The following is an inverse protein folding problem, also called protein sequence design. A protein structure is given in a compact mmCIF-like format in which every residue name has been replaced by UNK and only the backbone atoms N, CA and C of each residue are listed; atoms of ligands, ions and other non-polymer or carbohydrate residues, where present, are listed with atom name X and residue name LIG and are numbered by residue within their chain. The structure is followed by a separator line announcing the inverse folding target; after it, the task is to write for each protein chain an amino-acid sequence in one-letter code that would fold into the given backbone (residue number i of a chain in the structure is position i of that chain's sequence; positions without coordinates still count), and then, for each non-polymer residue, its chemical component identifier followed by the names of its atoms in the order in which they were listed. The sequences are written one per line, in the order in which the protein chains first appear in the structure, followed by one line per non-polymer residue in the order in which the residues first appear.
data_IF_462144533439
#
_entry.id   IF_462144533439
#
_cell.length_a   1.000
_cell.length_b   1.000
_cell.length_c   1.000
_cell.angle_alpha   90.00
_cell.angle_beta   90.00
_cell.angle_gamma   90.00
#
_symmetry.space_group_name_H-M   'P 1'
#
loop_
_entity.id
_entity.type
_entity.pdbx_description
1 polymer ?
#
# COMPACT_ATOMS: atom_id res chain seq x y z
N UNK A 1 17.20 -40.74 -42.35
CA UNK A 1 18.07 -41.37 -41.47
C UNK A 1 18.43 -41.18 -40.23
N UNK A 2 17.68 -42.08 -39.38
CA UNK A 2 17.45 -42.99 -38.52
C UNK A 2 18.79 -42.95 -37.51
N UNK A 3 18.95 -42.87 -36.72
CA UNK A 3 19.46 -43.94 -35.02
C UNK A 3 18.56 -43.65 -34.12
N UNK A 4 17.76 -44.72 -33.62
CA UNK A 4 17.47 -45.16 -32.39
C UNK A 4 18.42 -45.93 -31.51
N UNK A 5 18.43 -45.93 -30.02
CA UNK A 5 19.44 -46.87 -29.36
C UNK A 5 18.23 -47.06 -28.47
N UNK A 6 17.54 -48.18 -28.24
CA UNK A 6 17.21 -48.91 -27.37
C UNK A 6 18.73 -49.65 -26.69
N UNK A 7 18.09 -49.77 -24.78
CA UNK A 7 18.58 -50.82 -23.92
C UNK A 7 17.78 -50.94 -23.23
N UNK A 8 16.62 -51.55 -22.97
CA UNK A 8 16.99 -53.44 -22.31
C UNK A 8 16.85 -53.45 -20.18
N UNK A 9 15.95 -54.08 -20.20
CA UNK A 9 15.43 -54.69 -18.92
C UNK A 9 16.45 -55.16 -18.15
N UNK A 10 16.61 -55.28 -16.53
CA UNK A 10 17.33 -55.99 -15.85
C UNK A 10 16.46 -56.47 -14.37
N UNK A 11 15.53 -57.35 -14.41
CA UNK A 11 14.84 -58.03 -12.99
C UNK A 11 16.04 -58.96 -12.31
N UNK A 12 16.24 -58.79 -11.25
CA UNK A 12 16.99 -59.86 -10.46
C UNK A 12 15.94 -59.92 -9.17
N UNK A 13 15.45 -61.13 -9.22
CA UNK A 13 14.23 -61.62 -7.91
C UNK A 13 15.49 -62.42 -7.14
N UNK A 14 16.39 -62.23 -5.74
CA UNK A 14 16.88 -63.48 -5.58
C UNK A 14 15.58 -63.30 -3.87
N UNK A 15 15.31 -64.40 -3.33
CA UNK A 15 14.67 -64.93 -2.34
C UNK A 15 15.51 -65.50 -1.30
N UNK A 16 16.14 -65.13 -0.71
CA UNK A 16 16.80 -65.93 1.04
C UNK A 16 16.25 -65.95 1.78
N UNK A 17 15.32 -66.73 2.35
CA UNK A 17 15.25 -66.69 3.90
C UNK A 17 16.18 -67.56 4.60
N UNK A 18 17.07 -67.16 5.95
CA UNK A 18 18.01 -67.33 7.14
C UNK A 18 17.19 -67.12 7.92
N UNK A 19 16.68 -68.38 9.14
CA UNK A 19 16.57 -68.40 10.56
C UNK A 19 17.67 -67.60 10.92
N UNK A 20 17.33 -67.25 11.93
CA UNK A 20 18.98 -66.84 13.13
C UNK A 20 17.83 -67.03 14.65
N UNK A 21 18.81 -67.48 15.30
CA UNK A 21 17.99 -67.86 16.59
C UNK A 21 17.32 -66.96 17.43
N UNK A 22 16.80 -66.27 18.12
CA UNK A 22 16.59 -65.62 19.61
C UNK A 22 17.24 -66.00 20.49
N UNK A 23 18.66 -65.58 20.91
CA UNK A 23 19.05 -65.43 22.55
C UNK A 23 18.88 -64.19 22.76
N UNK A 24 17.97 -64.66 24.25
CA UNK A 24 17.17 -63.75 25.32
C UNK A 24 18.31 -62.81 25.85
N UNK A 25 18.90 -61.88 25.79
CA UNK A 25 19.81 -61.34 26.58
C UNK A 25 19.11 -60.70 27.24
N UNK A 26 19.08 -61.26 28.91
CA UNK A 26 18.64 -59.97 30.08
C UNK A 26 19.21 -58.66 30.13
N UNK A 27 19.07 -58.06 29.24
CA UNK A 27 19.61 -56.35 29.31
C UNK A 27 19.38 -56.33 31.31
N UNK A 28 19.84 -55.16 31.71
CA UNK A 28 20.10 -54.75 33.29
C UNK A 28 19.08 -53.49 32.82
N UNK A 29 18.12 -54.12 34.29
CA UNK A 29 16.99 -52.82 34.70
C UNK A 29 17.60 -51.13 34.63
N UNK A 30 17.61 -50.52 33.80
CA UNK A 30 18.01 -49.07 33.67
C UNK A 30 16.59 -48.20 34.21
N UNK A 31 16.82 -47.76 35.17
CA UNK A 31 16.07 -46.86 35.88
C UNK A 31 15.69 -45.91 34.97
N UNK A 32 14.69 -45.54 34.42
CA UNK A 32 14.49 -44.56 33.23
C UNK A 32 14.74 -43.35 34.06
N UNK A 33 15.14 -42.40 33.80
CA UNK A 33 15.30 -40.82 34.10
C UNK A 33 14.33 -40.46 33.28
N UNK A 34 12.81 -39.95 33.30
CA UNK A 34 11.92 -39.46 32.31
C UNK A 34 12.51 -38.21 31.96
N UNK A 35 12.99 -37.68 31.06
CA UNK A 35 13.46 -36.52 30.48
C UNK A 35 12.30 -35.85 30.96
N UNK A 36 12.01 -34.21 32.07
CA UNK A 36 10.74 -33.73 31.79
C UNK A 36 10.72 -32.45 30.48
N UNK A 37 9.93 -33.22 29.54
CA UNK A 37 9.53 -32.08 28.43
C UNK A 37 9.00 -31.20 28.62
N UNK A 38 10.14 -30.05 28.69
CA UNK A 38 9.52 -28.97 28.99
C UNK A 38 8.33 -29.00 27.75
N UNK A 39 7.63 -28.88 28.08
CA UNK A 39 6.73 -28.22 26.90
C UNK A 39 6.77 -26.60 26.73
N UNK A 40 7.40 -26.84 25.44
CA UNK A 40 7.40 -25.23 24.74
C UNK A 40 5.78 -25.09 24.23
N UNK A 41 5.17 -24.62 25.27
CA UNK A 41 4.30 -23.98 24.42
C UNK A 41 4.26 -23.67 23.00
N UNK A 42 3.46 -24.36 21.91
CA UNK A 42 3.12 -23.95 21.20
C UNK A 42 2.50 -22.79 20.81
N UNK A 43 3.05 -21.79 20.92
CA UNK A 43 2.11 -20.43 20.14
C UNK A 43 0.92 -21.04 18.92
N UNK A 44 -0.05 -21.19 19.60
CA UNK A 44 -0.79 -21.17 18.63
C UNK A 44 -0.67 -19.78 17.99
N UNK A 45 -0.49 -19.26 16.69
CA UNK A 45 -0.67 -17.76 16.19
C UNK A 45 -2.08 -18.01 15.85
N UNK A 46 -3.19 -17.70 16.81
CA UNK A 46 -4.86 -17.20 16.78
C UNK A 46 -4.23 -16.70 15.05
N UNK A 47 -4.76 -16.92 14.06
CA UNK A 47 -5.26 -15.75 12.55
C UNK A 47 -5.95 -14.94 13.71
N UNK A 48 -5.80 -14.09 14.03
CA UNK A 48 -6.70 -13.47 14.92
C UNK A 48 -6.97 -12.37 13.58
N UNK A 49 -8.72 -12.82 13.17
CA UNK A 49 -9.13 -12.34 11.88
C UNK A 49 -9.88 -10.56 12.72
N UNK A 50 -9.09 -9.93 11.93
CA UNK A 50 -9.12 -8.09 12.56
C UNK A 50 -10.23 -8.02 11.28
N UNK A 51 -11.43 -7.11 12.16
CA UNK A 51 -12.12 -6.17 11.39
C UNK A 51 -11.76 -4.82 10.55
N UNK A 52 -11.77 -5.08 9.21
CA UNK A 52 -11.71 -3.76 8.63
C UNK A 52 -12.29 -2.60 8.68
N UNK A 53 -11.56 -1.24 8.53
CA UNK A 53 -12.46 -0.06 8.22
C UNK A 53 -11.52 0.72 7.67
N UNK A 54 -12.44 1.59 6.75
CA UNK A 54 -12.12 2.55 6.47
C UNK A 54 -11.02 3.65 7.30
N UNK A 55 -9.99 4.51 6.86
CA UNK A 55 -9.63 5.08 8.03
C UNK A 55 -8.33 6.22 7.13
N UNK A 56 -7.74 7.15 7.99
CA UNK A 56 -6.87 8.33 7.36
C UNK A 56 -6.11 8.29 7.91
N UNK A 57 -4.45 8.57 7.85
CA UNK A 57 -3.62 9.31 8.58
C UNK A 57 -2.48 10.12 7.68
N UNK A 58 -2.45 11.21 8.79
CA UNK A 58 -1.44 12.13 8.64
C UNK A 58 -0.06 11.49 7.71
N UNK A 59 0.31 12.07 6.87
CA UNK A 59 1.90 12.22 6.51
C UNK A 59 2.20 13.33 6.62
N UNK A 60 2.87 13.35 7.72
CA UNK A 60 3.68 15.04 8.15
C UNK A 60 4.86 15.36 7.45
N UNK A 61 5.74 14.47 7.21
CA UNK A 61 6.75 15.13 6.30
C UNK A 61 6.46 15.37 5.22
N UNK A 62 5.69 13.99 4.50
CA UNK A 62 5.35 14.94 3.16
C UNK A 62 4.52 15.94 2.90
N UNK A 63 3.48 16.14 3.74
CA UNK A 63 2.88 17.59 4.06
C UNK A 63 3.32 18.67 4.41
N UNK A 64 4.39 18.80 5.28
CA UNK A 64 5.30 19.54 5.61
C UNK A 64 6.29 20.11 4.10
N UNK A 65 6.90 19.36 3.38
CA UNK A 65 7.48 19.26 2.03
C UNK A 65 6.57 19.87 0.71
N UNK A 66 5.32 19.61 0.63
CA UNK A 66 4.50 20.33 -0.09
C UNK A 66 3.55 21.08 -0.26
N UNK A 67 3.58 21.41 1.57
CA UNK A 67 3.23 22.98 1.92
C UNK A 67 3.97 24.31 1.82
N UNK A 68 5.48 23.58 2.22
CA UNK A 68 6.32 24.52 1.76
C UNK A 68 6.50 24.86 0.51
N UNK A 69 6.43 24.06 -0.97
CA UNK A 69 6.52 24.42 -2.03
C UNK A 69 5.27 24.90 -2.88
N UNK A 70 4.21 24.30 -1.99
CA UNK A 70 2.64 25.30 -2.55
C UNK A 70 2.76 26.74 -2.05
N UNK A 71 3.21 27.41 -0.55
CA UNK A 71 3.50 28.38 -0.48
C UNK A 71 4.57 28.73 -0.96
N UNK A 72 5.47 28.26 -1.71
CA UNK A 72 6.67 28.82 -2.58
C UNK A 72 6.15 29.86 -4.05
N UNK A 73 4.90 28.78 -4.25
CA UNK A 73 3.79 29.42 -5.30
C UNK A 73 2.72 30.83 -5.33
N UNK A 74 2.44 30.40 -3.79
CA UNK A 74 1.54 31.17 -3.16
C UNK A 74 0.95 31.38 -1.59
N UNK A 75 2.10 32.04 -0.97
CA UNK A 75 1.60 32.74 0.38
C UNK A 75 0.12 31.93 1.34
N UNK A 76 -0.90 32.34 0.91
CA UNK A 76 -1.73 32.40 1.61
C UNK A 76 -1.92 30.86 0.97
N UNK A 77 -1.85 30.57 0.12
CA UNK A 77 -2.07 28.49 -0.26
C UNK A 77 -2.04 27.77 0.97
N UNK A 78 -2.22 26.35 0.84
CA UNK A 78 -1.87 25.54 1.90
C UNK A 78 -2.15 24.41 1.03
N UNK A 79 -1.20 23.01 1.89
CA UNK A 79 -1.43 21.90 1.58
C UNK A 79 -1.37 20.75 2.14
N UNK A 80 -1.72 19.85 2.19
CA UNK A 80 -1.74 18.07 3.03
C UNK A 80 -1.72 17.11 2.17
N UNK A 81 -0.92 16.25 2.91
CA UNK A 81 -0.50 14.84 2.25
C UNK A 81 -1.85 14.25 3.29
N UNK A 82 -2.69 13.05 2.95
CA UNK A 82 -2.67 12.14 3.77
C UNK A 82 -3.17 10.40 3.22
N UNK A 83 -2.51 9.71 4.25
CA UNK A 83 -2.79 8.20 3.62
C UNK A 83 -4.50 8.07 3.79
N UNK A 84 -4.59 7.29 3.16
CA UNK A 84 -5.95 6.58 3.07
C UNK A 84 -6.09 5.19 2.79
N UNK A 85 -6.13 4.44 3.60
CA UNK A 85 -6.11 2.79 3.71
C UNK A 85 -7.45 2.38 4.95
N UNK A 86 -6.80 1.29 5.64
CA UNK A 86 -7.68 0.42 6.09
C UNK A 86 -7.24 0.28 7.55
N UNK A 87 -7.78 0.88 8.55
CA UNK A 87 -7.18 0.40 9.95
C UNK A 87 -7.81 -1.53 9.96
N UNK A 88 -7.13 -2.56 10.25
CA UNK A 88 -7.43 -3.83 11.23
C UNK A 88 -7.36 -3.98 12.69
N UNK A 89 -8.72 -3.61 13.17
CA UNK A 89 -8.69 -3.34 14.42
C UNK A 89 -9.06 -5.17 14.93
N UNK A 90 -8.26 -5.41 15.98
CA UNK A 90 -8.20 -6.83 16.89
C UNK A 90 -9.52 -7.05 18.05
N UNK A 91 -9.69 -8.27 18.39
CA UNK A 91 -10.22 -8.11 19.30
C UNK A 91 -9.90 -7.58 20.98
N UNK A 92 -8.72 -7.37 20.70
CA UNK A 92 -8.71 -6.43 22.23
C UNK A 92 -8.07 -5.13 21.68
N UNK A 93 -8.94 -4.46 20.84
CA UNK A 93 -8.96 -3.16 20.67
C UNK A 93 -7.88 -2.38 20.11
N UNK A 94 -6.43 -3.48 19.88
CA UNK A 94 -5.61 -2.64 19.19
C UNK A 94 -5.91 -3.07 17.83
N UNK A 95 -4.85 -2.21 16.65
CA UNK A 95 -5.06 -1.91 15.18
C UNK A 95 -3.60 -1.79 14.69
N UNK A 96 -3.38 -1.99 13.48
CA UNK A 96 -2.71 -1.65 12.71
C UNK A 96 -3.41 -1.14 11.53
N UNK A 97 -2.38 0.07 10.24
CA UNK A 97 -3.27 0.78 9.22
C UNK A 97 -2.55 -0.23 8.28
N UNK A 98 -3.16 -0.29 6.94
CA UNK A 98 -2.92 -0.66 5.89
C UNK A 98 -2.87 0.58 5.01
N UNK A 99 -1.82 0.91 4.24
CA UNK A 99 -2.05 1.90 3.20
C UNK A 99 -2.27 1.54 2.53
N UNK A 100 -3.60 2.33 1.38
CA UNK A 100 -3.68 1.96 0.26
C UNK A 100 -3.43 2.78 -1.24
N UNK A 101 -3.71 4.65 -0.51
CA UNK A 101 -3.19 5.61 -1.87
C UNK A 101 -3.05 6.72 -0.46
N UNK A 102 -1.82 7.30 -1.35
CA UNK A 102 -1.54 8.84 -0.78
C UNK A 102 -2.62 9.93 -1.69
N UNK A 103 -3.11 10.56 -0.90
CA UNK A 103 -4.28 11.74 -1.74
C UNK A 103 -3.70 13.22 -1.12
N UNK A 104 -3.75 14.41 -1.92
CA UNK A 104 -3.28 15.33 -1.38
C UNK A 104 -4.65 16.59 -1.77
N UNK A 105 -4.50 17.09 -0.42
CA UNK A 105 -5.70 18.46 -0.69
C UNK A 105 -4.91 19.42 -0.83
N UNK A 106 -5.19 21.00 -1.47
CA UNK A 106 -4.74 21.73 -1.47
C UNK A 106 -5.15 23.37 -1.97
N UNK A 107 -5.04 24.03 -0.89
CA UNK A 107 -6.46 25.22 -0.77
C UNK A 107 -5.79 26.77 -1.10
N UNK A 108 -6.90 27.19 -1.88
CA UNK A 108 -6.16 28.58 -2.43
C UNK A 108 -7.37 29.22 -2.35
N UNK A 109 -6.84 30.17 -1.53
CA UNK A 109 -7.96 31.55 -0.81
C UNK A 109 -8.13 32.31 -2.42
N UNK A 110 -9.34 32.77 -2.70
CA UNK A 110 -9.14 33.68 -4.12
C UNK A 110 -10.44 34.40 -3.85
N UNK A 111 -10.58 35.70 -4.84
CA UNK A 111 -11.58 36.66 -4.49
C UNK A 111 -12.52 36.79 -5.35
N UNK A 112 -12.80 35.72 -6.26
CA UNK A 112 -13.81 35.44 -7.37
C UNK A 112 -13.90 34.03 -8.18
N UNK A 113 -14.33 33.27 -7.92
CA UNK A 113 -14.44 31.80 -8.37
C UNK A 113 -14.99 31.89 -9.95
N UNK A 114 -15.24 33.00 -10.67
CA UNK A 114 -15.37 32.49 -11.81
C UNK A 114 -13.94 32.27 -13.16
N UNK A 115 -12.81 32.55 -12.25
CA UNK A 115 -11.51 32.97 -13.46
C UNK A 115 -10.88 31.27 -13.32
N UNK A 116 -12.21 30.54 -14.14
CA UNK A 116 -11.36 29.17 -14.53
C UNK A 116 -10.11 29.18 -14.97
N UNK A 117 -9.91 30.15 -15.91
CA UNK A 117 -8.30 30.05 -16.86
C UNK A 117 -7.70 30.29 -15.53
N UNK A 118 -7.04 30.89 -14.69
CA UNK A 118 -6.61 31.09 -13.21
C UNK A 118 -6.58 29.69 -12.30
N UNK A 119 -7.42 29.09 -12.13
CA UNK A 119 -7.56 27.88 -11.43
C UNK A 119 -6.84 27.06 -12.28
N UNK A 120 -7.22 26.57 -13.31
CA UNK A 120 -6.53 25.29 -14.16
C UNK A 120 -4.87 25.94 -14.51
N UNK A 121 -4.74 27.33 -14.61
CA UNK A 121 -3.31 27.36 -14.61
C UNK A 121 -2.46 27.19 -13.10
N UNK A 122 -3.49 27.18 -11.56
CA UNK A 122 -2.79 26.90 -10.67
C UNK A 122 -2.52 25.27 -10.58
N UNK A 123 -3.82 24.65 -10.71
CA UNK A 123 -3.98 23.42 -10.94
C UNK A 123 -2.76 22.85 -11.51
N UNK A 124 -2.62 23.09 -12.70
CA UNK A 124 -0.86 22.40 -13.67
C UNK A 124 0.13 22.96 -12.84
N UNK A 125 0.38 24.12 -11.98
CA UNK A 125 1.92 24.59 -11.23
C UNK A 125 1.78 23.51 -10.24
N UNK A 126 0.47 23.49 -9.60
CA UNK A 126 0.64 22.44 -8.21
C UNK A 126 0.68 21.17 -8.65
N UNK A 127 0.06 20.64 -10.19
CA UNK A 127 0.47 18.87 -10.35
C UNK A 127 1.64 18.82 -10.40
N UNK A 128 2.55 19.99 -11.34
CA UNK A 128 4.46 20.10 -11.57
C UNK A 128 4.85 19.46 -10.25
N UNK A 129 4.31 20.33 -8.96
CA UNK A 129 5.12 19.72 -8.05
C UNK A 129 4.51 18.16 -7.71
N UNK A 130 3.55 18.09 -7.43
CA UNK A 130 3.08 16.63 -6.81
C UNK A 130 3.42 15.38 -7.90
N UNK A 131 3.80 15.60 -9.38
CA UNK A 131 4.43 14.63 -10.25
C UNK A 131 6.07 14.71 -9.64
N UNK A 132 6.35 15.60 -9.33
CA UNK A 132 7.76 15.31 -9.15
C UNK A 132 8.15 15.23 -7.77
N UNK A 133 7.26 14.64 -6.89
CA UNK A 133 7.59 14.01 -5.17
C UNK A 133 8.09 12.35 -5.91
N UNK A 134 9.24 12.06 -5.52
CA UNK A 134 9.81 10.80 -5.70
C UNK A 134 8.82 9.77 -5.74
N UNK A 135 8.73 8.30 -6.01
CA UNK A 135 7.77 7.51 -6.36
C UNK A 135 7.67 6.57 -4.53
N UNK A 136 9.02 6.64 -4.39
CA UNK A 136 9.15 6.11 -3.08
C UNK A 136 9.01 6.65 -1.76
N UNK A 137 8.45 8.10 -1.79
CA UNK A 137 7.86 8.80 -0.56
C UNK A 137 6.69 8.55 -1.15
N UNK A 138 5.71 8.14 -1.70
CA UNK A 138 4.38 7.84 -1.77
C UNK A 138 3.93 6.57 -1.56
N UNK A 139 3.80 6.59 -0.39
CA UNK A 139 2.75 5.84 0.17
C UNK A 139 1.75 4.75 -0.58
N UNK A 140 1.32 3.40 -0.76
CA UNK A 140 0.12 3.23 -1.83
C UNK A 140 0.39 2.77 -3.20
N UNK A 141 -0.60 3.46 -3.57
CA UNK A 141 -0.72 3.88 -5.36
C UNK A 141 -0.86 5.38 -5.14
N UNK A 142 -0.77 5.83 -6.29
CA UNK A 142 -1.52 7.48 -6.43
C UNK A 142 -2.64 7.62 -6.20
N UNK A 143 -3.01 8.26 -5.21
CA UNK A 143 -4.73 9.11 -5.25
C UNK A 143 -4.76 10.00 -6.44
N UNK A 144 -5.62 10.94 -5.55
CA UNK A 144 -5.58 12.38 -6.04
C UNK A 144 -5.26 13.39 -5.20
N UNK A 145 -4.96 15.14 -6.53
CA UNK A 145 -5.13 16.45 -5.66
C UNK A 145 -6.55 16.68 -5.55
N UNK A 146 -7.58 17.04 -4.22
CA UNK A 146 -8.48 18.22 -4.17
C UNK A 146 -8.38 19.27 -3.99
N UNK A 147 -8.44 20.05 -5.18
CA UNK A 147 -8.48 21.48 -5.01
C UNK A 147 -9.66 22.06 -4.55
N UNK A 148 -9.49 23.24 -3.28
CA UNK A 148 -10.29 24.18 -3.03
C UNK A 148 -10.04 25.56 -3.40
N UNK A 149 -11.01 25.83 -4.04
CA UNK A 149 -10.91 27.65 -4.20
C UNK A 149 -11.90 28.21 -3.78
N UNK A 150 -11.32 28.82 -2.56
CA UNK A 150 -12.41 29.58 -1.26
C UNK A 150 -12.31 30.77 -1.34
N UNK A 151 -13.82 31.28 -1.49
CA UNK A 151 -13.64 32.70 -1.35
C UNK A 151 -14.48 33.12 -0.34
N UNK A 152 -14.78 32.24 0.78
CA UNK A 152 -15.13 32.25 1.69
C UNK A 152 -15.46 31.07 2.29
N UNK A 153 -16.02 31.14 3.40
CA UNK A 153 -16.65 29.81 4.68
C UNK A 153 -17.65 29.02 3.73
N UNK A 154 -18.72 29.82 3.12
CA UNK A 154 -19.77 29.19 2.15
C UNK A 154 -19.34 28.87 0.64
N UNK A 155 -18.77 29.88 -0.06
CA UNK A 155 -18.48 30.00 -1.55
C UNK A 155 -17.27 29.53 -1.83
N UNK A 156 -17.68 28.16 -2.26
CA UNK A 156 -16.16 27.42 -2.91
C UNK A 156 -16.50 26.35 -3.79
N UNK A 157 -15.18 26.29 -4.77
CA UNK A 157 -15.77 25.28 -5.84
C UNK A 157 -14.34 24.17 -4.96
N UNK A 158 -14.88 22.77 -4.98
CA UNK A 158 -13.85 21.54 -5.10
C UNK A 158 -14.18 20.61 -5.90
N UNK A 159 -12.96 20.25 -6.09
CA UNK A 159 -13.15 18.95 -6.96
C UNK A 159 -11.87 18.29 -7.00
N UNK A 160 -11.84 16.95 -7.79
CA UNK A 160 -10.16 16.27 -7.30
C UNK A 160 -9.46 16.29 -8.95
N UNK A 161 -8.71 16.33 -9.13
CA UNK A 161 -8.11 15.41 -9.90
C UNK A 161 -7.31 14.14 -9.73
N UNK A 162 -7.40 12.87 -10.03
CA UNK A 162 -6.45 11.66 -9.81
C UNK A 162 -4.96 11.73 -10.16
N UNK A 163 -4.24 11.83 -9.69
CA UNK A 163 -3.19 12.16 -10.22
C UNK A 163 -2.75 11.34 -11.69
N UNK A 164 -3.01 10.21 -11.99
CA UNK A 164 -2.86 9.26 -12.89
C UNK A 164 -3.26 9.72 -13.92
N UNK A 165 -4.04 10.21 -13.82
CA UNK A 165 -5.40 10.62 -15.24
C UNK A 165 -4.86 11.95 -15.69
N UNK A 166 -4.21 12.83 -14.34
CA UNK A 166 -3.68 14.24 -15.38
C UNK A 166 -2.14 13.83 -16.12
N UNK A 167 -1.49 13.08 -15.32
CA UNK A 167 -0.46 12.43 -16.02
C UNK A 167 -0.41 12.10 -17.40
N UNK A 168 -1.69 10.62 -17.79
CA UNK A 168 -2.11 10.27 -18.71
C UNK A 168 -2.48 11.18 -19.87
N UNK A 169 -3.60 12.10 -19.46
CA UNK A 169 -4.60 12.72 -20.53
C UNK A 169 -4.61 14.10 -20.06
N UNK A 170 -4.17 14.96 -19.24
CA UNK A 170 -4.38 16.28 -18.87
C UNK A 170 -3.31 17.09 -18.76
N UNK A 171 -1.85 16.53 -18.62
CA UNK A 171 -0.24 17.50 -18.24
C UNK A 171 -0.52 18.63 -19.43
N UNK A 172 -1.10 18.04 -20.87
CA UNK A 172 -0.67 18.56 -21.86
C UNK A 172 -1.18 20.15 -22.01
N UNK A 173 -2.71 19.77 -21.05
CA UNK A 173 -4.19 20.88 -21.80
C UNK A 173 -3.97 22.45 -21.13
N UNK A 174 -4.42 23.49 -21.79
CA UNK A 174 -4.55 24.95 -20.91
C UNK A 174 -4.92 24.64 -19.91
N UNK A 175 -4.96 26.12 -19.04
CA UNK A 175 -5.46 26.68 -17.70
C UNK A 175 -7.04 25.87 -18.16
N UNK A 176 -7.87 26.90 -18.77
CA UNK A 176 -9.52 26.37 -18.94
C UNK A 176 -9.64 25.14 -19.38
N UNK A 177 -9.02 24.44 -20.43
CA UNK A 177 -9.27 23.08 -20.59
C UNK A 177 -9.39 22.13 -19.66
N UNK A 178 -8.18 22.49 -19.08
CA UNK A 178 -7.83 21.83 -17.27
C UNK A 178 -9.11 21.63 -16.22
N UNK A 179 -8.97 23.03 -16.19
CA UNK A 179 -10.22 23.37 -15.39
C UNK A 179 -11.64 22.57 -15.54
N UNK A 180 -12.01 22.57 -16.54
CA UNK A 180 -13.08 22.27 -17.64
C UNK A 180 -13.22 20.52 -17.17
N UNK A 181 -11.87 19.87 -17.42
CA UNK A 181 -12.09 18.71 -17.91
C UNK A 181 -11.79 18.02 -16.48
N UNK A 182 -11.68 18.19 -15.68
CA UNK A 182 -11.77 18.06 -14.18
C UNK A 182 -13.12 18.61 -13.52
N UNK A 183 -13.40 19.91 -13.60
CA UNK A 183 -14.90 20.30 -12.90
C UNK A 183 -16.16 20.53 -13.49
N UNK A 184 -16.85 18.88 -13.25
CA UNK A 184 -17.77 19.01 -13.92
C UNK A 184 -19.14 19.34 -12.82
N UNK A 185 -19.74 20.12 -12.76
CA UNK A 185 -20.57 20.89 -11.95
C UNK A 185 -21.93 20.14 -11.52
#
# INVERSE_FOLDING_TARGET
MKNKRNWIIGIVLSATAAFVALQTVNAPSSEAITPEVEVIASETFTNETCAFMWAYQDAPELTKNLDDAVKELNPDASAKATLFGEDCIYSDGSKTFGVIETDFTVRLPVGDLTQHEEFGNWIKQVMDIVTKIPREEIQGKYGFVEFWFEKNENEKITFRVPIQKYIDEAKDKSGVELFEYFYQP
#
